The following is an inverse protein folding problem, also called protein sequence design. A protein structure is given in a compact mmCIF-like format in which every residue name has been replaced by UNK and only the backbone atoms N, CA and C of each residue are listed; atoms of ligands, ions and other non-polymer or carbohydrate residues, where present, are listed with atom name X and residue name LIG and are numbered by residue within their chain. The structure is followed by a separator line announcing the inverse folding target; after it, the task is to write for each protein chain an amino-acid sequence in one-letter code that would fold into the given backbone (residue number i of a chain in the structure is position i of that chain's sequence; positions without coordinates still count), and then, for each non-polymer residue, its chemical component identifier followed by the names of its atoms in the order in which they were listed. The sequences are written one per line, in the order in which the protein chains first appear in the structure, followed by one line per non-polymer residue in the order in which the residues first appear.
data_IF_029733476913
#
_entry.id   IF_029733476913
#
_cell.length_a   1.000
_cell.length_b   1.000
_cell.length_c   1.000
_cell.angle_alpha   90.00
_cell.angle_beta   90.00
_cell.angle_gamma   90.00
#
_symmetry.space_group_name_H-M   'P 1'
#
loop_
_entity.id
_entity.type
_entity.pdbx_description
1 polymer ?
#
# COMPACT_ATOMS: atom_id res chain seq x y z
N UNK A 1 40.90 -36.30 18.05
CA UNK A 1 40.56 -34.88 17.07
C UNK A 1 39.16 -34.15 16.78
N UNK A 2 38.50 -33.54 18.21
CA UNK A 2 37.19 -32.84 17.86
C UNK A 2 37.44 -31.70 18.97
N UNK A 3 38.06 -30.15 18.03
CA UNK A 3 37.79 -28.98 18.55
C UNK A 3 37.56 -28.07 17.65
N UNK A 4 37.07 -28.55 16.68
CA UNK A 4 37.27 -27.19 15.32
C UNK A 4 36.33 -26.97 15.00
N UNK A 5 35.22 -27.43 15.10
CA UNK A 5 33.19 -27.06 14.91
C UNK A 5 32.88 -25.84 15.86
N UNK A 6 33.36 -26.18 16.69
CA UNK A 6 33.20 -24.59 18.00
C UNK A 6 32.99 -23.06 17.52
N UNK A 7 34.11 -23.15 17.02
CA UNK A 7 35.06 -22.00 17.12
C UNK A 7 34.04 -21.12 15.52
N UNK A 8 34.12 -21.76 14.55
CA UNK A 8 32.84 -20.97 13.27
C UNK A 8 32.06 -20.85 13.72
N UNK A 9 31.05 -21.61 14.30
CA UNK A 9 29.80 -21.44 14.65
C UNK A 9 29.54 -20.14 15.56
N UNK A 10 30.49 -19.84 16.71
CA UNK A 10 30.27 -18.75 17.60
C UNK A 10 30.99 -17.82 16.87
N UNK A 11 31.55 -17.46 15.53
CA UNK A 11 32.00 -16.34 14.65
C UNK A 11 30.50 -15.95 14.17
N UNK A 12 29.59 -16.77 13.33
CA UNK A 12 28.85 -16.39 12.76
C UNK A 12 27.45 -15.75 13.96
N UNK A 13 27.59 -16.33 14.51
CA UNK A 13 26.63 -15.71 15.80
C UNK A 13 27.15 -14.24 16.78
N UNK A 14 28.11 -14.57 16.45
CA UNK A 14 29.04 -13.14 17.12
C UNK A 14 28.73 -11.79 15.88
N UNK A 15 29.13 -12.53 14.41
CA UNK A 15 28.64 -11.56 13.05
C UNK A 15 27.11 -11.06 12.49
N UNK A 16 26.68 -11.89 13.15
CA UNK A 16 24.89 -11.85 13.29
C UNK A 16 24.62 -10.97 15.04
N UNK A 17 25.12 -11.13 15.53
CA UNK A 17 24.79 -10.22 16.70
C UNK A 17 25.27 -8.62 16.47
N UNK A 18 26.27 -8.66 15.95
CA UNK A 18 26.83 -7.34 15.43
C UNK A 18 25.92 -6.70 14.26
N UNK A 19 25.63 -7.11 13.64
CA UNK A 19 24.37 -6.78 12.67
C UNK A 19 23.40 -5.95 13.36
N UNK A 20 22.91 -6.64 14.28
CA UNK A 20 21.54 -6.65 14.89
C UNK A 20 21.73 -5.60 16.51
N UNK A 21 23.20 -5.07 16.83
CA UNK A 21 23.60 -4.21 17.62
C UNK A 21 24.31 -2.67 17.27
N UNK A 22 24.53 -2.57 15.94
CA UNK A 22 24.93 -0.97 15.60
C UNK A 22 24.00 -0.09 16.79
N UNK A 23 24.20 0.94 16.78
CA UNK A 23 23.65 1.61 17.55
C UNK A 23 23.33 3.11 16.70
N UNK A 24 21.65 2.94 16.45
CA UNK A 24 20.66 3.87 15.64
C UNK A 24 21.41 5.04 15.65
N UNK A 25 22.49 5.36 14.72
CA UNK A 25 23.44 6.44 14.42
C UNK A 25 22.83 6.27 12.84
N UNK A 26 21.70 5.86 12.09
CA UNK A 26 21.34 6.38 10.18
C UNK A 26 21.54 7.62 10.21
N UNK A 27 22.70 7.97 9.92
CA UNK A 27 23.16 9.11 9.16
C UNK A 27 22.42 9.29 8.34
N UNK A 28 20.59 10.00 7.95
CA UNK A 28 19.61 10.09 6.71
C UNK A 28 20.20 11.13 6.23
N UNK A 29 21.51 11.09 5.99
CA UNK A 29 21.92 11.92 4.90
C UNK A 29 21.61 11.74 3.08
N UNK A 30 21.16 10.83 2.87
CA UNK A 30 21.02 10.70 1.46
C UNK A 30 19.67 9.83 1.07
N UNK A 31 18.94 9.85 1.79
CA UNK A 31 18.15 8.66 1.77
C UNK A 31 16.85 9.75 1.07
N UNK A 32 15.96 9.21 0.19
CA UNK A 32 15.36 9.65 -1.05
C UNK A 32 14.06 9.42 -0.02
N UNK A 33 13.08 10.78 0.09
CA UNK A 33 11.75 10.56 0.52
C UNK A 33 10.51 9.88 -1.04
N UNK A 34 9.85 9.34 -0.17
CA UNK A 34 8.79 8.46 -1.03
C UNK A 34 7.38 9.04 -1.18
N UNK A 35 7.13 9.47 0.44
CA UNK A 35 5.96 9.81 1.11
C UNK A 35 6.13 10.99 2.05
N UNK A 36 4.98 11.96 1.97
CA UNK A 36 5.51 12.94 2.85
C UNK A 36 3.73 13.36 2.86
N UNK A 37 3.24 13.40 4.47
CA UNK A 37 2.19 14.20 5.03
C UNK A 37 2.69 15.75 5.83
N UNK A 38 2.12 16.73 4.77
CA UNK A 38 2.48 18.13 5.51
C UNK A 38 1.24 18.63 6.37
N UNK A 39 1.13 18.69 7.55
CA UNK A 39 0.05 19.18 8.06
C UNK A 39 0.72 21.00 8.85
N UNK A 40 -0.26 21.90 8.33
CA UNK A 40 -0.06 23.23 8.72
C UNK A 40 -1.37 24.18 9.51
N UNK A 41 -1.34 24.87 10.21
CA UNK A 41 -2.43 25.36 11.54
C UNK A 41 -2.11 26.82 11.81
N UNK A 42 -3.04 27.28 10.90
CA UNK A 42 -2.70 29.15 10.97
C UNK A 42 -3.06 30.09 11.73
N UNK A 43 -4.38 29.66 12.52
CA UNK A 43 -4.78 29.98 13.83
C UNK A 43 -5.02 30.11 14.87
N UNK A 44 -4.65 28.86 15.78
CA UNK A 44 -4.39 28.70 17.18
C UNK A 44 -3.25 27.86 17.49
N UNK A 45 -2.62 28.42 18.14
CA UNK A 45 -1.24 27.68 17.97
C UNK A 45 -0.34 26.87 17.02
N UNK A 46 0.39 27.67 16.20
CA UNK A 46 1.28 27.40 15.27
C UNK A 46 1.84 26.17 15.49
N UNK A 47 1.43 24.73 14.80
CA UNK A 47 2.12 23.83 15.14
C UNK A 47 2.49 22.95 13.23
N UNK A 48 3.76 23.02 13.32
CA UNK A 48 3.79 22.10 11.86
C UNK A 48 4.16 20.98 12.17
N UNK A 49 3.73 20.24 11.28
CA UNK A 49 3.81 18.61 11.58
C UNK A 49 4.47 17.91 10.55
N UNK A 50 5.28 17.41 9.91
CA UNK A 50 5.39 16.40 8.58
C UNK A 50 5.95 15.02 9.20
N UNK A 51 4.85 13.88 8.79
CA UNK A 51 5.82 12.50 8.51
C UNK A 51 5.97 12.01 7.37
N UNK A 52 7.44 11.55 7.17
CA UNK A 52 7.89 10.98 6.06
C UNK A 52 8.05 9.47 5.74
N UNK A 53 7.96 8.79 4.78
CA UNK A 53 8.74 6.99 4.63
C UNK A 53 9.76 8.15 2.97
N UNK A 54 10.44 7.14 3.89
CA UNK A 54 12.05 7.06 2.86
C UNK A 54 12.05 5.71 2.19
N UNK A 55 13.23 5.69 1.28
CA UNK A 55 13.45 5.10 0.23
C UNK A 55 13.69 2.97 1.00
N UNK A 56 14.44 3.44 2.62
CA UNK A 56 15.04 2.67 3.23
C UNK A 56 13.46 2.04 4.06
N UNK A 57 12.38 1.97 3.80
CA UNK A 57 11.48 2.37 4.87
C UNK A 57 11.40 3.45 6.29
N UNK A 58 11.88 4.03 6.49
CA UNK A 58 11.78 4.25 7.57
C UNK A 58 10.92 5.19 7.31
N UNK A 59 10.08 5.58 8.84
CA UNK A 59 8.90 6.43 9.14
C UNK A 59 9.46 7.38 10.07
N UNK A 60 9.67 8.70 9.59
CA UNK A 60 10.15 9.88 10.46
C UNK A 60 9.32 10.77 10.44
N UNK A 61 9.19 11.87 12.08
CA UNK A 61 8.24 12.49 12.23
C UNK A 61 9.19 14.21 12.32
N UNK A 62 8.49 14.94 12.07
CA UNK A 62 9.10 16.00 11.96
C UNK A 62 7.68 16.88 12.77
N UNK A 63 8.31 17.78 14.20
CA UNK A 63 7.49 18.85 14.53
C UNK A 63 8.26 20.03 15.07
N UNK A 64 7.30 21.65 14.57
CA UNK A 64 7.92 22.12 14.81
C UNK A 64 7.16 23.34 14.92
N UNK A 65 6.96 24.61 15.87
CA UNK A 65 6.61 25.62 16.02
C UNK A 65 6.45 26.73 15.12
N UNK A 66 7.37 26.32 13.94
CA UNK A 66 7.54 27.21 12.71
C UNK A 66 7.03 26.49 11.77
N UNK A 67 6.40 27.65 10.68
CA UNK A 67 5.43 27.08 9.88
C UNK A 67 6.73 26.77 8.63
N UNK A 68 6.19 25.55 7.89
CA UNK A 68 6.21 24.55 6.79
C UNK A 68 6.38 25.63 5.49
N UNK A 69 7.67 25.29 4.45
CA UNK A 69 7.10 25.78 3.59
C UNK A 69 5.51 25.53 2.67
N UNK A 70 5.27 26.86 2.17
CA UNK A 70 4.37 27.15 1.14
C UNK A 70 3.79 25.58 0.33
N UNK A 71 5.14 25.62 -0.61
CA UNK A 71 4.72 24.76 -1.73
C UNK A 71 5.28 23.15 -1.14
N UNK A 72 5.05 21.95 -1.48
CA UNK A 72 5.70 21.18 -1.77
C UNK A 72 6.84 20.46 -2.13
N UNK A 73 7.16 21.28 -3.45
CA UNK A 73 8.69 21.22 -3.74
C UNK A 73 9.45 21.74 -2.79
N UNK A 74 9.16 23.16 -2.34
CA UNK A 74 10.07 23.81 -0.94
C UNK A 74 9.86 22.85 -0.06
N UNK A 75 8.57 22.16 0.67
CA UNK A 75 8.28 20.87 2.06
C UNK A 75 9.76 20.23 1.71
N UNK A 76 9.52 19.41 0.57
CA UNK A 76 10.31 18.13 0.21
C UNK A 76 12.08 18.80 0.34
N UNK A 77 12.52 19.55 -0.43
CA UNK A 77 13.51 20.19 0.17
C UNK A 77 14.35 20.43 1.16
N UNK A 78 13.00 21.41 2.04
CA UNK A 78 13.16 21.60 3.40
C UNK A 78 13.36 20.02 4.76
N UNK A 79 12.81 19.26 4.37
CA UNK A 79 12.64 18.25 4.93
C UNK A 79 13.84 16.98 4.35
N UNK A 80 14.18 17.00 3.20
CA UNK A 80 15.39 16.25 2.84
C UNK A 80 16.26 17.01 3.45
N UNK A 81 16.43 18.01 3.94
CA UNK A 81 17.84 18.75 4.64
C UNK A 81 17.60 18.50 6.10
N UNK A 82 16.61 17.97 6.63
CA UNK A 82 16.01 18.51 7.99
C UNK A 82 16.62 17.52 9.05
N UNK A 83 17.66 17.70 9.93
CA UNK A 83 17.86 16.83 11.17
C UNK A 83 16.91 16.63 12.05
N UNK A 84 15.88 17.93 12.50
CA UNK A 84 15.06 17.43 13.12
C UNK A 84 13.79 16.55 13.08
N UNK A 85 14.59 15.60 12.80
CA UNK A 85 13.14 14.45 12.29
C UNK A 85 13.71 13.04 13.48
N UNK A 86 12.74 12.36 14.08
CA UNK A 86 12.67 11.36 14.90
C UNK A 86 12.09 10.14 14.46
N UNK A 87 12.88 9.07 14.20
CA UNK A 87 12.39 7.94 13.41
C UNK A 87 11.35 7.37 13.81
N UNK A 88 9.87 6.99 14.00
CA UNK A 88 8.64 6.39 14.36
C UNK A 88 8.40 4.98 14.17
N UNK A 89 8.62 4.45 13.20
CA UNK A 89 8.73 3.07 12.48
C UNK A 89 9.01 2.46 11.01
N UNK A 90 9.54 1.31 10.94
CA UNK A 90 9.77 1.54 9.38
C UNK A 90 9.10 0.05 9.31
N UNK A 91 8.73 0.01 7.39
CA UNK A 91 7.66 -0.81 6.90
C UNK A 91 8.82 -1.60 6.32
N UNK A 92 8.39 -2.65 5.82
CA UNK A 92 8.95 -3.68 5.40
C UNK A 92 9.51 -3.73 3.88
N UNK A 93 10.46 -4.17 3.65
CA UNK A 93 11.17 -3.66 2.43
C UNK A 93 10.44 -4.15 0.97
N UNK A 94 9.56 -5.38 1.40
CA UNK A 94 8.68 -5.45 0.12
C UNK A 94 7.56 -4.71 0.04
N UNK A 95 6.99 -3.90 1.13
CA UNK A 95 6.38 -3.14 1.18
C UNK A 95 6.60 -2.04 0.49
N UNK A 96 7.70 -1.66 0.48
CA UNK A 96 8.70 -0.50 0.06
C UNK A 96 8.66 -0.65 -1.41
N UNK A 97 9.15 -1.69 -1.76
CA UNK A 97 8.57 -1.79 -3.66
C UNK A 97 7.51 -2.03 -4.03
N UNK A 98 6.68 -2.32 -3.01
CA UNK A 98 4.72 -2.19 -3.51
C UNK A 98 4.89 -0.46 -4.02
N UNK A 99 5.08 -0.11 -2.97
CA UNK A 99 4.55 1.81 -2.97
C UNK A 99 5.30 2.02 -4.19
N UNK A 100 6.46 2.13 -4.32
CA UNK A 100 7.63 2.21 -4.88
C UNK A 100 6.64 2.09 -6.70
N UNK A 101 6.16 1.20 -6.82
CA UNK A 101 5.44 0.40 -8.06
C UNK A 101 4.44 1.35 -8.44
N UNK A 102 3.70 1.51 -7.39
CA UNK A 102 2.44 2.73 -7.39
C UNK A 102 2.67 3.81 -7.76
N UNK A 103 4.15 4.47 -7.17
CA UNK A 103 4.49 5.75 -7.25
C UNK A 103 5.26 5.84 -8.95
N UNK A 104 5.55 4.71 -9.20
CA UNK A 104 6.24 4.88 -11.27
C UNK A 104 4.29 4.97 -11.69
N UNK A 105 3.75 4.06 -11.15
CA UNK A 105 2.79 3.68 -12.26
C UNK A 105 1.49 4.99 -12.32
N UNK A 106 1.80 5.54 -11.04
CA UNK A 106 0.48 6.70 -11.06
C UNK A 106 0.59 7.60 -12.54
N UNK A 107 -0.69 7.72 -12.86
CA UNK A 107 -0.81 8.80 -14.06
C UNK A 107 -1.00 10.12 -13.28
N UNK A 108 -1.88 10.53 -14.53
CA UNK A 108 -1.89 12.42 -14.16
C UNK A 108 -3.51 12.45 -13.07
N UNK A 109 -3.30 13.53 -12.50
CA UNK A 109 -4.02 13.74 -11.15
C UNK A 109 -5.08 13.47 -10.88
N UNK A 110 -6.16 13.02 -10.71
CA UNK A 110 -7.93 13.28 -10.79
C UNK A 110 -8.37 13.61 -9.72
N UNK A 111 -8.14 15.19 -9.55
CA UNK A 111 -8.53 15.75 -7.99
C UNK A 111 -9.92 15.40 -8.02
N UNK A 112 -10.84 15.30 -7.12
CA UNK A 112 -12.39 15.33 -6.70
C UNK A 112 -12.61 16.02 -5.40
N UNK A 113 -13.12 17.41 -5.62
CA UNK A 113 -13.49 17.93 -4.26
C UNK A 113 -14.45 17.30 -3.41
N UNK A 114 -14.29 17.22 -2.10
CA UNK A 114 -15.38 16.50 -1.50
C UNK A 114 -16.45 17.83 -0.42
N UNK A 115 -17.73 17.17 -0.88
CA UNK A 115 -18.53 17.82 -0.31
C UNK A 115 -18.31 17.69 1.35
N UNK A 116 -17.18 18.54 2.00
CA UNK A 116 -16.44 18.62 3.73
C UNK A 116 -16.18 19.94 3.73
N UNK A 117 -16.60 20.87 4.78
CA UNK A 117 -16.07 22.16 4.91
C UNK A 117 -16.26 22.45 6.55
N UNK A 118 -15.39 21.88 7.45
CA UNK A 118 -15.43 22.51 8.59
C UNK A 118 -13.94 23.07 8.66
N UNK A 119 -14.17 24.48 8.93
CA UNK A 119 -13.27 25.57 9.10
C UNK A 119 -12.55 25.53 10.26
N UNK A 120 -11.29 25.40 10.33
CA UNK A 120 -10.11 25.73 11.36
C UNK A 120 -9.49 24.48 12.00
N UNK A 121 -9.51 23.05 11.43
CA UNK A 121 -8.90 21.94 11.88
C UNK A 121 -7.38 21.91 10.89
N UNK A 122 -6.49 23.36 10.57
CA UNK A 122 -5.59 23.49 9.61
C UNK A 122 -5.68 22.36 8.17
N UNK A 123 -4.98 22.61 7.78
CA UNK A 123 -4.22 21.52 6.25
C UNK A 123 -3.29 20.74 6.14
N UNK A 124 -3.90 19.56 5.99
CA UNK A 124 -2.71 18.34 5.65
C UNK A 124 -3.26 18.34 4.20
N UNK A 125 -1.43 18.10 3.72
CA UNK A 125 -1.47 17.94 2.37
C UNK A 125 -0.94 16.68 2.47
N UNK A 126 -1.01 15.75 1.57
CA UNK A 126 -0.65 14.04 0.84
C UNK A 126 0.32 14.24 -0.06
N UNK A 127 1.53 13.90 -0.18
CA UNK A 127 1.70 13.77 -1.50
C UNK A 127 2.96 12.63 -1.58
N UNK A 128 2.97 11.98 -2.86
CA UNK A 128 4.40 11.29 -2.80
C UNK A 128 5.52 11.70 -3.94
N UNK A 129 6.65 11.07 -3.80
CA UNK A 129 7.46 11.47 -4.96
C UNK A 129 8.69 10.53 -6.14
N UNK A 130 8.08 11.29 -7.14
CA UNK A 130 8.76 10.37 -8.03
C UNK A 130 9.75 10.82 -8.82
N UNK A 131 10.86 9.75 -8.80
CA UNK A 131 12.56 10.48 -9.10
C UNK A 131 12.23 9.59 -10.27
N UNK A 132 12.92 10.63 -11.48
CA UNK A 132 12.99 10.10 -12.85
C UNK A 132 14.20 9.54 -13.02
N UNK A 133 14.60 8.97 -13.70
CA UNK A 133 16.07 8.42 -14.09
C UNK A 133 17.01 9.64 -14.58
N UNK A 134 16.31 10.87 -15.25
CA UNK A 134 17.01 12.18 -15.66
C UNK A 134 17.25 12.51 -14.60
N UNK A 135 17.24 12.61 -13.88
CA UNK A 135 17.30 13.38 -12.11
C UNK A 135 16.05 14.23 -11.95
N UNK A 136 14.82 13.91 -12.65
CA UNK A 136 13.72 15.35 -12.59
C UNK A 136 13.48 14.44 -11.65
N UNK A 137 12.34 15.47 -10.12
CA UNK A 137 11.54 15.15 -9.29
C UNK A 137 10.50 15.66 -9.26
N UNK A 138 9.37 14.74 -9.55
CA UNK A 138 7.77 14.82 -9.47
C UNK A 138 7.22 14.49 -8.46
N UNK A 139 6.29 15.85 -8.41
CA UNK A 139 5.71 15.67 -6.78
C UNK A 139 3.89 15.10 -7.38
N UNK A 140 3.58 14.39 -7.18
CA UNK A 140 2.09 13.51 -6.93
C UNK A 140 1.09 13.91 -5.49
N UNK A 141 0.49 14.62 -6.22
CA UNK A 141 -0.45 15.00 -4.81
C UNK A 141 -1.60 13.95 -4.82
N UNK A 142 -1.56 13.48 -3.34
CA UNK A 142 -2.44 12.51 -3.53
C UNK A 142 -4.12 12.73 -2.53
N UNK A 143 -3.52 13.35 -1.12
CA UNK A 143 -4.98 14.45 -1.05
C UNK A 143 -5.13 15.58 -0.34
N UNK A 144 -5.70 16.34 -0.29
CA UNK A 144 -6.15 17.37 0.66
C UNK A 144 -6.63 16.96 2.10
N UNK A 145 -6.50 17.44 3.11
CA UNK A 145 -7.53 17.56 3.87
C UNK A 145 -7.33 18.27 5.43
N UNK A 146 -8.54 17.94 6.34
CA UNK A 146 -8.84 19.39 6.93
C UNK A 146 -9.78 20.17 6.66
N UNK A 147 -9.49 21.66 6.08
CA UNK A 147 -10.17 22.54 5.92
C UNK A 147 -10.72 22.74 4.73
N UNK A 148 -10.62 21.92 3.59
CA UNK A 148 -10.94 20.92 2.65
C UNK A 148 -10.64 19.78 2.15
N UNK A 149 -11.25 19.10 1.52
CA UNK A 149 -11.15 17.64 1.44
C UNK A 149 -11.17 17.87 -0.21
N UNK A 150 -9.75 17.39 -0.56
CA UNK A 150 -9.70 17.00 -2.12
C UNK A 150 -9.15 15.35 -2.01
N UNK A 151 -9.41 14.70 -3.23
CA UNK A 151 -9.04 12.96 -3.34
C UNK A 151 -8.30 13.24 -4.53
N UNK A 152 -7.11 12.66 -5.07
CA UNK A 152 -6.85 11.95 -6.02
C UNK A 152 -7.31 10.50 -6.30
N UNK A 153 -8.09 10.52 -7.61
CA UNK A 153 -9.09 9.24 -7.88
C UNK A 153 -8.02 8.60 -8.80
N UNK A 154 -7.48 8.96 -9.17
CA UNK A 154 -6.23 8.08 -9.85
C UNK A 154 -5.86 6.77 -9.18
N UNK A 155 -5.83 5.46 -9.43
CA UNK A 155 -6.18 4.16 -8.56
C UNK A 155 -4.63 4.20 -7.81
N UNK A 156 -3.47 4.39 -8.39
CA UNK A 156 -2.59 4.67 -7.65
C UNK A 156 -1.90 5.44 -6.72
N UNK A 157 -2.35 6.74 -7.13
CA UNK A 157 -2.24 7.82 -5.77
C UNK A 157 -3.18 7.52 -4.69
N UNK A 158 -4.42 7.35 -5.83
CA UNK A 158 -5.90 6.76 -4.23
C UNK A 158 -4.88 6.13 -3.16
N UNK A 159 -4.52 4.64 -3.64
CA UNK A 159 -3.73 3.85 -2.91
C UNK A 159 -2.52 4.15 -2.19
N UNK A 160 -1.74 5.06 -2.66
CA UNK A 160 -0.92 5.66 -2.47
C UNK A 160 -1.10 6.47 -0.59
N UNK A 161 -2.06 7.48 -1.18
CA UNK A 161 -2.96 7.89 -0.16
C UNK A 161 -3.44 7.20 1.40
N UNK A 162 -4.19 5.95 1.27
CA UNK A 162 -4.26 5.45 1.79
C UNK A 162 -3.53 4.87 2.27
N UNK A 163 -2.23 4.36 1.62
CA UNK A 163 -0.78 3.71 2.59
C UNK A 163 -0.27 4.83 3.42
N UNK A 164 -0.18 6.22 3.04
CA UNK A 164 0.08 7.25 3.44
C UNK A 164 -0.48 7.16 5.05
N UNK A 165 -1.92 7.02 5.14
CA UNK A 165 -2.80 7.47 6.09
C UNK A 165 -2.78 6.46 7.11
N UNK A 166 -2.79 5.47 6.49
CA UNK A 166 -2.43 3.76 7.63
C UNK A 166 -1.60 3.07 7.42
N UNK A 167 -0.66 3.35 7.20
CA UNK A 167 0.97 2.43 6.92
C UNK A 167 2.10 4.13 7.29
N UNK A 168 2.26 4.94 7.12
CA UNK A 168 3.04 5.73 7.30
C UNK A 168 2.52 6.67 9.19
N UNK A 169 1.16 7.39 8.52
CA UNK A 169 0.86 7.46 10.02
C UNK A 169 0.03 6.60 10.74
N UNK A 170 -0.45 5.48 10.61
CA UNK A 170 -0.54 4.78 11.47
C UNK A 170 -1.97 4.80 12.05
N UNK A 171 -2.94 5.50 11.54
CA UNK A 171 -4.32 5.65 11.35
C UNK A 171 -5.28 4.34 10.82
N UNK A 172 -6.40 3.96 11.50
CA UNK A 172 -7.25 3.04 11.40
C UNK A 172 -8.00 3.52 10.97
N UNK A 173 -8.38 3.14 9.51
CA UNK A 173 -9.77 3.32 8.48
C UNK A 173 -11.29 3.02 9.31
N UNK A 174 -11.33 2.10 9.81
CA UNK A 174 -12.24 1.75 10.81
C UNK A 174 -12.14 2.67 12.32
N UNK A 175 -11.82 3.45 12.78
CA UNK A 175 -11.92 4.23 13.62
C UNK A 175 -12.47 4.95 13.80
N UNK A 176 -13.98 5.13 14.51
CA UNK A 176 -14.84 6.65 14.72
C UNK A 176 -13.85 7.53 14.96
N UNK A 177 -13.64 8.33 13.85
CA UNK A 177 -12.76 9.70 14.03
C UNK A 177 -13.92 10.35 13.53
N UNK A 178 -14.45 11.75 14.40
CA UNK A 178 -14.59 12.39 14.44
C UNK A 178 -14.12 13.62 13.76
N UNK A 179 -12.83 13.21 12.78
CA UNK A 179 -12.25 14.08 12.22
C UNK A 179 -11.81 14.08 10.33
N UNK A 180 -11.69 15.32 10.36
CA UNK A 180 -11.62 15.75 8.78
C UNK A 180 -10.65 14.93 7.74
N UNK A 181 -10.11 14.07 8.03
CA UNK A 181 -8.65 13.67 7.85
C UNK A 181 -8.25 12.06 7.35
N UNK A 182 -9.96 11.27 7.29
CA UNK A 182 -9.95 9.88 6.82
C UNK A 182 -10.18 10.27 5.07
N UNK A 183 -9.96 8.84 4.67
CA UNK A 183 -10.21 9.01 3.16
C UNK A 183 -11.47 8.62 3.18
N UNK A 184 -12.59 9.19 1.63
CA UNK A 184 -13.72 9.11 1.60
C UNK A 184 -14.06 8.48 0.48
N UNK A 185 -13.33 8.26 -0.25
CA UNK A 185 -13.65 7.68 -1.28
C UNK A 185 -13.52 5.91 -1.76
N UNK A 186 -13.05 5.07 -0.29
CA UNK A 186 -12.71 3.89 -0.39
C UNK A 186 -14.01 3.06 -0.84
N UNK A 187 -13.68 2.23 -1.95
CA UNK A 187 -14.90 1.58 -2.67
C UNK A 187 -14.41 0.04 -2.38
N UNK A 188 -15.65 0.20 -2.16
CA UNK A 188 -15.93 -1.92 -1.96
C UNK A 188 -16.49 -2.22 -3.12
N UNK A 189 -16.19 -2.95 -3.77
CA UNK A 189 -16.86 -3.62 -4.53
C UNK A 189 -17.01 -5.14 -5.01
N UNK A 190 -17.70 -5.61 -4.98
CA UNK A 190 -18.10 -7.22 -5.15
C UNK A 190 -17.28 -7.44 -6.20
N UNK A 191 -16.65 -8.86 -5.67
CA UNK A 191 -15.43 -9.39 -6.94
C UNK A 191 -16.13 -10.21 -8.14
N UNK A 192 -17.31 -10.01 -8.12
CA UNK A 192 -18.08 -10.30 -9.92
C UNK A 192 -17.76 -8.98 -10.52
N UNK A 193 -19.02 -7.94 -9.80
CA UNK A 193 -18.51 -6.84 -10.53
C UNK A 193 -17.71 -5.81 -10.85
N UNK A 194 -16.36 -6.32 -9.70
CA UNK A 194 -15.23 -5.34 -10.31
C UNK A 194 -14.66 -6.22 -11.46
N UNK A 195 -14.59 -7.53 -11.59
CA UNK A 195 -14.15 -8.33 -13.14
C UNK A 195 -15.25 -8.29 -14.07
N UNK A 196 -16.36 -7.31 -14.04
CA UNK A 196 -17.43 -7.56 -14.83
C UNK A 196 -18.25 -8.52 -15.30
N UNK A 197 -18.44 -9.51 -14.20
CA UNK A 197 -18.85 -10.98 -14.72
C UNK A 197 -20.07 -10.69 -14.01
N UNK A 198 -21.40 -11.86 -13.90
CA UNK A 198 -22.46 -11.74 -13.42
C UNK A 198 -22.49 -12.79 -12.18
N UNK A 199 -22.93 -11.89 -11.31
CA UNK A 199 -23.02 -12.18 -9.69
C UNK A 199 -23.92 -13.69 -9.71
N UNK A 200 -24.42 -14.37 -10.74
CA UNK A 200 -24.86 -15.75 -10.60
C UNK A 200 -24.02 -16.44 -11.44
N UNK A 201 -22.81 -16.04 -11.48
CA UNK A 201 -21.55 -17.34 -12.12
C UNK A 201 -21.55 -18.60 -10.94
N UNK A 202 -21.14 -17.69 -9.66
CA UNK A 202 -21.50 -18.52 -8.85
C UNK A 202 -22.06 -20.33 -8.33
N UNK A 203 -23.73 -19.40 -9.10
CA UNK A 203 -24.72 -20.60 -8.72
C UNK A 203 -24.31 -21.80 -9.50
N UNK A 204 -24.70 -22.83 -8.68
CA UNK A 204 -24.00 -24.27 -9.28
C UNK A 204 -22.56 -24.13 -9.77
N UNK A 205 -21.84 -23.53 -10.16
CA UNK A 205 -20.52 -23.77 -10.42
C UNK A 205 -19.76 -24.67 -9.63
N UNK A 206 -18.83 -25.37 -10.87
CA UNK A 206 -17.53 -26.07 -10.09
C UNK A 206 -16.81 -25.58 -10.52
N UNK A 207 -15.69 -26.02 -9.44
CA UNK A 207 -13.81 -25.16 -9.38
C UNK A 207 -13.02 -26.29 -9.83
N UNK A 208 -12.08 -25.75 -10.76
CA UNK A 208 -10.48 -25.77 -10.86
C UNK A 208 -9.52 -25.15 -10.00
N UNK A 209 -8.81 -25.90 -8.99
CA UNK A 209 -7.87 -24.92 -8.75
C UNK A 209 -6.61 -25.05 -9.40
N UNK A 210 -5.45 -24.15 -9.81
CA UNK A 210 -4.26 -24.52 -10.39
C UNK A 210 -3.51 -23.95 -9.81
N UNK A 211 -1.46 -23.93 -9.67
CA UNK A 211 -1.22 -22.80 -9.57
C UNK A 211 -0.07 -22.48 -11.29
N UNK A 212 0.58 -20.95 -11.16
CA UNK A 212 0.84 -20.47 -12.15
C UNK A 212 2.56 -20.77 -12.12
N UNK A 213 2.84 -21.36 -12.47
CA UNK A 213 4.41 -21.83 -12.70
C UNK A 213 5.31 -21.25 -13.66
N UNK A 214 6.37 -20.34 -13.08
CA UNK A 214 6.92 -19.24 -14.77
C UNK A 214 7.47 -20.63 -15.24
N UNK A 215 7.97 -21.65 -15.60
CA UNK A 215 8.86 -22.57 -16.28
C UNK A 215 7.00 -24.05 -16.90
N UNK A 216 6.47 -23.78 -16.08
CA UNK A 216 5.79 -25.32 -16.22
C UNK A 216 4.67 -24.56 -16.83
N UNK A 217 4.00 -23.42 -16.84
CA UNK A 217 2.71 -22.55 -16.88
C UNK A 217 1.84 -23.48 -15.33
N UNK A 218 0.21 -23.70 -15.72
CA UNK A 218 -0.10 -23.96 -14.86
C UNK A 218 -0.53 -25.42 -14.63
N UNK A 219 0.16 -25.82 -13.07
CA UNK A 219 0.12 -26.89 -12.38
C UNK A 219 -1.41 -27.21 -11.83
N UNK A 220 -1.93 -27.93 -12.20
CA UNK A 220 -3.16 -28.43 -11.31
C UNK A 220 -3.16 -29.05 -9.53
N UNK A 221 -3.87 -28.09 -8.78
CA UNK A 221 -3.93 -28.55 -7.74
C UNK A 221 -5.29 -29.34 -7.01
N UNK A 222 -4.86 -30.78 -6.69
CA UNK A 222 -5.69 -31.20 -6.26
C UNK A 222 -6.99 -30.63 -5.64
N UNK A 223 -8.25 -30.33 -5.55
CA UNK A 223 -8.98 -30.14 -4.83
C UNK A 223 -10.28 -30.94 -4.52
N UNK A 224 -11.01 -31.33 -3.71
CA UNK A 224 -12.43 -32.44 -3.32
C UNK A 224 -13.35 -31.27 -3.51
N UNK A 225 -14.32 -32.10 -3.06
CA UNK A 225 -16.26 -31.59 -3.40
C UNK A 225 -16.00 -30.76 -2.16
N UNK A 226 -15.41 -30.66 -0.68
CA UNK A 226 -15.86 -30.20 0.25
C UNK A 226 -15.43 -28.11 -0.11
N UNK A 227 -13.95 -28.79 -0.38
CA UNK A 227 -12.81 -27.77 -0.63
C UNK A 227 -13.51 -26.70 -1.90
N UNK A 228 -14.20 -27.18 -2.92
CA UNK A 228 -14.74 -26.48 -4.03
C UNK A 228 -15.63 -25.73 -3.78
N UNK A 229 -16.56 -25.98 -2.54
CA UNK A 229 -17.93 -25.43 -1.91
C UNK A 229 -17.15 -24.44 -1.07
N UNK A 230 -15.88 -24.40 -0.49
CA UNK A 230 -15.92 -23.06 0.34
C UNK A 230 -14.80 -22.24 -0.54
N UNK A 231 -14.50 -22.74 -1.70
CA UNK A 231 -13.92 -21.42 -2.64
C UNK A 231 -15.12 -20.80 -3.18
N UNK A 232 -16.06 -21.68 -3.41
CA UNK A 232 -17.11 -20.97 -4.24
C UNK A 232 -17.64 -19.71 -3.15
N UNK A 233 -17.93 -20.08 -2.28
CA UNK A 233 -18.53 -19.12 -1.37
C UNK A 233 -17.52 -18.21 -0.39
N UNK A 234 -16.25 -18.64 -0.45
CA UNK A 234 -15.57 -17.62 -0.09
C UNK A 234 -14.95 -16.49 -1.28
N UNK A 235 -14.69 -16.53 -2.74
CA UNK A 235 -15.07 -16.13 -3.89
C UNK A 235 -16.54 -15.47 -4.16
N UNK A 236 -17.16 -15.65 -4.12
CA UNK A 236 -18.50 -15.18 -3.93
C UNK A 236 -18.42 -14.20 -2.63
N UNK A 237 -18.29 -14.82 -1.57
CA UNK A 237 -18.31 -12.93 -0.70
C UNK A 237 -17.53 -12.42 -0.57
N UNK A 238 -16.01 -12.09 -1.48
CA UNK A 238 -15.13 -11.36 -1.75
C UNK A 238 -15.41 -9.80 -2.08
N UNK A 239 -14.69 -9.19 -1.74
CA UNK A 239 -14.80 -7.45 -1.81
C UNK A 239 -12.80 -6.95 -2.16
N UNK A 240 -13.17 -6.49 -3.71
CA UNK A 240 -12.09 -5.52 -3.79
C UNK A 240 -12.56 -4.21 -3.11
N UNK A 241 -11.49 -4.14 -2.42
CA UNK A 241 -10.88 -2.85 -1.43
C UNK A 241 -10.01 -1.60 -2.39
N UNK A 242 -9.26 -2.06 -2.87
CA UNK A 242 -8.03 -0.78 -3.59
C UNK A 242 -7.33 -1.53 -4.24
N UNK A 243 -6.39 -0.69 -4.44
CA UNK A 243 -5.42 -0.90 -5.21
C UNK A 243 -4.33 -1.52 -4.02
N UNK A 244 -2.91 -2.34 -4.29
CA UNK A 244 -2.20 -2.22 -3.29
C UNK A 244 -0.28 -2.39 -4.03
N UNK A 245 -0.51 -2.47 -5.24
CA UNK A 245 0.71 -2.87 -6.21
C UNK A 245 0.26 -2.25 -7.63
N UNK A 246 1.23 -1.72 -8.46
CA UNK A 246 1.28 -1.73 -9.40
C UNK A 246 1.64 -3.01 -10.81
N UNK A 247 2.29 -3.56 -10.39
CA UNK A 247 2.72 -4.80 -10.80
C UNK A 247 1.83 -6.03 -10.69
N UNK A 248 2.05 -6.83 -12.20
CA UNK A 248 0.90 -8.01 -12.21
C UNK A 248 2.13 -9.20 -12.05
N UNK A 249 1.85 -10.14 -11.03
CA UNK A 249 2.99 -10.97 -10.87
C UNK A 249 2.92 -12.80 -11.63
N UNK A 250 3.72 -13.21 -12.74
CA UNK A 250 3.83 -14.38 -12.99
C UNK A 250 4.18 -15.59 -12.34
N UNK A 251 4.34 -15.82 -11.12
CA UNK A 251 4.92 -17.10 -10.62
C UNK A 251 4.42 -17.27 -9.12
N UNK A 252 4.05 -18.51 -9.07
CA UNK A 252 3.18 -18.70 -7.49
C UNK A 252 1.94 -18.37 -7.45
N UNK A 253 1.24 -17.71 -8.38
CA UNK A 253 -0.50 -17.77 -8.52
C UNK A 253 -1.06 -18.24 -8.40
N UNK A 254 -2.14 -18.53 -7.42
CA UNK A 254 -3.41 -19.44 -6.86
C UNK A 254 -4.02 -19.19 -8.36
N UNK A 255 -4.92 -20.08 -9.03
CA UNK A 255 -5.36 -19.79 -10.27
C UNK A 255 -6.88 -21.06 -10.12
N UNK A 256 -8.06 -20.01 -9.72
CA UNK A 256 -9.30 -20.79 -9.69
C UNK A 256 -10.20 -20.11 -10.98
N UNK A 257 -10.70 -21.42 -11.64
CA UNK A 257 -11.42 -21.44 -12.96
C UNK A 257 -12.82 -21.82 -12.22
N UNK A 258 -13.66 -21.24 -12.89
CA UNK A 258 -15.12 -21.73 -12.58
C UNK A 258 -15.81 -22.32 -14.14
N UNK A 259 -16.35 -23.29 -13.79
CA UNK A 259 -16.90 -24.00 -14.77
C UNK A 259 -18.84 -24.22 -14.84
N UNK A 260 -19.26 -24.03 -15.32
CA UNK A 260 -21.03 -24.40 -15.68
C UNK A 260 -20.91 -25.88 -15.07
N UNK A 261 -22.23 -26.48 -14.77
CA UNK A 261 -22.34 -27.66 -14.17
C UNK A 261 -22.13 -28.73 -15.92
N UNK A 262 -22.22 -28.43 -16.70
CA UNK A 262 -22.45 -28.58 -18.37
C UNK A 262 -20.81 -28.82 -18.48
N UNK A 263 -19.90 -28.02 -17.51
CA UNK A 263 -18.22 -27.98 -17.87
C UNK A 263 -17.81 -26.95 -18.45
N UNK A 264 -17.90 -25.99 -19.26
CA UNK A 264 -18.01 -24.87 -19.72
C UNK A 264 -17.60 -24.02 -18.70
N UNK A 265 -16.38 -22.97 -19.38
CA UNK A 265 -15.54 -21.88 -18.45
C UNK A 265 -16.80 -20.94 -18.59
N UNK A 266 -16.64 -20.33 -16.82
CA UNK A 266 -17.40 -19.42 -16.69
C UNK A 266 -16.04 -17.58 -16.33
N UNK A 267 -15.57 -18.23 -15.91
CA UNK A 267 -14.56 -17.31 -15.07
C UNK A 267 -13.11 -17.76 -14.54
N UNK A 268 -11.95 -17.21 -14.76
CA UNK A 268 -10.97 -16.92 -14.05
C UNK A 268 -10.46 -15.93 -12.99
N UNK A 269 -10.09 -16.30 -11.91
CA UNK A 269 -9.48 -15.37 -10.71
C UNK A 269 -8.36 -16.01 -9.74
N UNK A 270 -7.67 -15.41 -10.47
CA UNK A 270 -6.21 -15.07 -9.89
C UNK A 270 -5.36 -14.30 -8.34
N UNK A 271 -4.70 -14.80 -7.46
CA UNK A 271 -4.29 -14.46 -6.82
C UNK A 271 -3.06 -14.58 -6.02
N UNK A 272 -2.47 -13.77 -5.64
CA UNK A 272 -0.68 -14.07 -5.18
C UNK A 272 -0.93 -13.36 -3.95
N UNK A 273 -0.48 -13.95 -3.09
CA UNK A 273 -0.49 -14.32 -1.58
C UNK A 273 -1.57 -13.03 -1.13
N UNK A 274 -2.76 -13.78 -1.77
CA UNK A 274 -4.09 -13.09 -1.08
C UNK A 274 -4.26 -12.27 -1.83
N UNK A 275 -3.36 -11.35 -2.73
CA UNK A 275 -3.94 -10.69 -3.51
C UNK A 275 -4.87 -10.96 -4.39
N UNK A 276 -5.78 -10.20 -5.42
CA UNK A 276 -6.65 -10.63 -6.51
C UNK A 276 -4.99 -9.66 -7.60
N UNK A 277 -5.23 -10.78 -8.49
CA UNK A 277 -3.72 -10.29 -10.14
C UNK A 277 -4.76 -9.81 -11.36
N UNK A 278 -4.61 -8.45 -11.67
CA UNK A 278 -4.99 -8.56 -12.54
C UNK A 278 -3.97 -7.83 -13.90
N UNK A 279 -4.64 -7.05 -14.99
CA UNK A 279 -3.51 -6.89 -16.53
C UNK A 279 -3.08 -5.12 -15.69
N UNK A 280 -3.54 -4.86 -14.65
CA UNK A 280 -2.82 -3.29 -14.68
C UNK A 280 -2.37 -3.21 -13.12
N UNK A 281 -2.30 -4.19 -12.16
CA UNK A 281 -1.11 -4.70 -11.02
C UNK A 281 -2.12 -5.81 -9.88
N UNK A 282 -2.19 -5.65 -8.70
CA UNK A 282 -2.96 -6.52 -7.67
C UNK A 282 -3.10 -5.31 -6.83
N UNK A 283 -5.05 -6.07 -6.26
CA UNK A 283 -5.50 -5.32 -5.74
C UNK A 283 -5.75 -5.78 -4.32
N UNK A 284 -6.15 -5.45 -3.03
CA UNK A 284 -6.95 -6.09 -1.93
C UNK A 284 -8.38 -6.32 -1.68
N UNK A 285 -7.83 -7.70 -1.28
CA UNK A 285 -9.70 -8.33 -1.19
C UNK A 285 -9.65 -8.63 0.43
N UNK A 286 -11.18 -8.60 1.01
CA UNK A 286 -11.29 -8.83 1.74
C UNK A 286 -12.71 -9.40 2.16
N UNK A 287 -12.66 -10.47 2.83
CA UNK A 287 -14.71 -11.13 3.24
C UNK A 287 -15.59 -9.91 3.53
N UNK A 288 -16.50 -9.85 3.06
CA UNK A 288 -17.77 -9.10 3.31
C UNK A 288 -17.86 -9.83 5.32
N UNK A 289 -17.64 -8.82 6.29
CA UNK A 289 -18.53 -9.20 7.38
C UNK A 289 -19.62 -9.00 7.41
N UNK A 290 -20.21 -9.96 8.03
CA UNK A 290 -22.07 -9.98 8.01
C UNK A 290 -22.04 -8.60 9.06
#
# INVERSE_FOLDING_TARGET
MKKKRTWTALILIAALILIFAAPANCEAEDARILLMRCYQQDRSGVCSEAVLLDEEGCVWQYQSDDPLPDTDEERLAFLAECQNVTLVRRLDVNRVLELESLIAAAAEPQMEDQAFGIRDYGLDTYSAVRYGSDGIVEIIPLAITGNRVVENLEPNAYALYIACFTEVMGYDLEAEFDCPIKPLNIRRTPLAEFLGVDEGVFEGATLTASRLDCEAGYIDIEIDEEETGEKIEWLSGLVVTGKRNALCVTGNTEVYTLHSPEGAFLARFEFYQGLLVMDDGMYAVETWAE
#
